data_IF_966671205666
#
_entry.id   IF_966671205666
#
_cell.length_a   1.000
_cell.length_b   1.000
_cell.length_c   1.000
_cell.angle_alpha   90.00
_cell.angle_beta   90.00
_cell.angle_gamma   90.00
#
_symmetry.space_group_name_H-M   'P 1'
#
loop_
_entity.id
_entity.type
_entity.pdbx_description
1 polymer ?
#
# COMPACT_ATOMS: atom_id res chain seq x y z
N UNK A 1 -0.21 31.16 -35.65
CA UNK A 1 0.28 31.90 -34.67
C UNK A 1 -0.88 32.66 -33.84
N UNK A 2 -2.03 32.23 -34.70
CA UNK A 2 -3.33 32.63 -34.88
C UNK A 2 -4.54 31.54 -34.28
N UNK A 3 -4.13 30.31 -34.41
CA UNK A 3 -4.92 29.36 -33.80
C UNK A 3 -4.10 28.90 -32.55
N UNK A 4 -3.45 29.73 -31.45
CA UNK A 4 -2.35 29.50 -30.44
C UNK A 4 -3.28 30.23 -29.24
N UNK A 5 -4.07 31.29 -29.87
CA UNK A 5 -4.76 32.36 -28.99
C UNK A 5 -5.97 32.05 -28.67
N UNK A 6 -7.04 31.46 -30.16
CA UNK A 6 -8.38 31.18 -30.23
C UNK A 6 -8.75 29.72 -29.44
N UNK A 7 -7.42 29.18 -29.55
CA UNK A 7 -7.73 27.59 -28.01
C UNK A 7 -7.48 28.18 -26.83
N UNK A 8 -6.81 29.37 -26.48
CA UNK A 8 -6.99 29.87 -25.08
C UNK A 8 -8.61 30.54 -24.79
N UNK A 9 -9.00 31.16 -25.58
CA UNK A 9 -9.85 31.62 -25.75
C UNK A 9 -11.15 30.95 -25.28
N UNK A 10 -10.97 29.14 -25.66
CA UNK A 10 -12.26 27.97 -25.81
C UNK A 10 -11.71 27.35 -24.45
N UNK A 11 -10.98 27.90 -23.68
CA UNK A 11 -11.33 26.73 -22.46
C UNK A 11 -12.47 26.82 -21.31
N UNK A 12 -13.02 26.36 -21.03
CA UNK A 12 -14.53 26.05 -20.48
C UNK A 12 -13.82 26.77 -18.90
N UNK A 13 -14.80 27.75 -18.55
CA UNK A 13 -14.94 28.55 -17.35
C UNK A 13 -14.25 27.18 -16.11
N UNK A 14 -14.43 26.29 -16.14
CA UNK A 14 -14.31 25.26 -15.42
C UNK A 14 -12.60 25.35 -14.90
N UNK A 15 -11.88 25.64 -15.98
CA UNK A 15 -10.46 25.30 -15.75
C UNK A 15 -10.00 26.98 -15.09
N UNK A 16 -10.26 27.80 -15.20
CA UNK A 16 -10.08 29.20 -14.39
C UNK A 16 -10.21 28.83 -13.11
N UNK A 17 -11.71 28.55 -12.72
CA UNK A 17 -11.49 28.29 -11.23
C UNK A 17 -11.15 27.38 -10.50
N UNK A 18 -10.51 25.96 -10.96
CA UNK A 18 -9.55 25.91 -10.44
C UNK A 18 -8.33 26.47 -10.30
N UNK A 19 -7.96 27.05 -11.09
CA UNK A 19 -6.61 27.83 -11.25
C UNK A 19 -6.92 29.01 -10.41
N UNK A 20 -7.98 29.76 -10.49
CA UNK A 20 -7.89 30.75 -9.43
C UNK A 20 -8.45 29.95 -7.54
N UNK A 21 -8.69 28.97 -7.43
CA UNK A 21 -8.76 28.15 -5.99
C UNK A 21 -7.40 27.41 -5.87
N UNK A 22 -6.54 27.36 -6.97
CA UNK A 22 -4.98 26.58 -6.59
C UNK A 22 -4.10 27.96 -6.35
N UNK A 23 -4.36 29.01 -6.56
CA UNK A 23 -3.60 30.24 -7.11
C UNK A 23 -3.99 31.12 -4.97
N UNK A 24 -5.40 31.09 -4.83
CA UNK A 24 -5.55 31.63 -3.22
C UNK A 24 -5.26 30.45 -2.19
N UNK A 25 -5.04 29.40 -2.67
CA UNK A 25 -5.06 28.15 -1.59
C UNK A 25 -3.32 28.38 -1.40
N UNK A 26 -2.30 29.25 -2.46
CA UNK A 26 -0.66 29.33 -2.81
C UNK A 26 -0.44 30.67 -2.09
N UNK A 27 -1.64 31.66 -2.06
CA UNK A 27 -1.60 33.14 -1.51
C UNK A 27 -1.95 32.95 0.21
N UNK A 28 -2.65 31.75 0.51
CA UNK A 28 -2.68 31.56 2.09
C UNK A 28 -2.34 30.57 2.81
N UNK A 29 -1.28 31.17 2.73
CA UNK A 29 -0.06 30.27 3.46
C UNK A 29 -0.85 28.94 4.63
N UNK A 30 -0.04 27.56 4.60
CA UNK A 30 -0.74 27.03 5.13
C UNK A 30 -0.44 27.08 7.05
N UNK A 31 -2.15 27.02 7.43
CA UNK A 31 -2.02 27.34 9.02
C UNK A 31 -0.98 26.22 9.76
N UNK A 32 -0.35 26.95 10.80
CA UNK A 32 0.75 25.98 11.44
C UNK A 32 0.06 24.69 11.90
N UNK A 33 -1.16 24.38 12.62
CA UNK A 33 -2.07 23.55 12.80
C UNK A 33 -2.13 22.76 11.60
N UNK A 34 -2.70 22.63 10.81
CA UNK A 34 -2.36 21.92 10.00
C UNK A 34 -1.32 21.17 8.88
N UNK A 35 0.22 22.19 9.28
CA UNK A 35 1.16 21.50 9.32
C UNK A 35 1.67 20.54 9.86
N UNK A 36 1.14 20.54 11.40
CA UNK A 36 1.70 20.15 11.93
C UNK A 36 0.56 18.49 11.65
N UNK A 37 -0.85 18.86 11.38
CA UNK A 37 -1.65 17.76 11.29
C UNK A 37 -1.02 16.67 10.04
N UNK A 38 -0.59 17.15 9.28
CA UNK A 38 0.09 16.78 7.93
C UNK A 38 1.42 15.80 8.23
N UNK A 39 2.36 16.35 9.22
CA UNK A 39 3.78 15.98 9.68
C UNK A 39 3.32 14.70 10.22
N UNK A 40 2.38 14.63 11.41
CA UNK A 40 2.35 13.86 11.85
C UNK A 40 1.38 12.36 11.45
N UNK A 41 0.39 13.11 10.45
CA UNK A 41 -0.26 11.75 9.74
C UNK A 41 0.93 11.23 8.99
N UNK A 42 1.32 12.06 7.72
CA UNK A 42 2.49 11.34 7.51
C UNK A 42 3.71 10.79 7.94
N UNK A 43 4.13 11.06 9.13
CA UNK A 43 5.20 10.44 9.93
C UNK A 43 4.23 8.65 10.43
N UNK A 44 3.27 8.87 10.90
CA UNK A 44 2.66 7.66 11.17
C UNK A 44 2.10 6.99 10.32
N UNK A 45 1.80 7.29 8.67
CA UNK A 45 1.48 6.24 7.68
C UNK A 45 3.20 5.96 6.98
N UNK A 46 3.66 6.32 6.88
CA UNK A 46 5.79 6.24 6.72
C UNK A 46 6.06 5.10 7.52
N UNK A 47 5.85 5.25 9.10
CA UNK A 47 6.07 4.18 9.80
C UNK A 47 5.00 3.23 9.56
N UNK A 48 3.76 2.86 9.75
CA UNK A 48 3.58 1.99 9.20
C UNK A 48 3.13 0.84 8.03
N UNK A 49 3.76 1.79 7.12
CA UNK A 49 3.92 1.28 5.95
C UNK A 49 5.34 0.97 5.62
N UNK A 50 6.21 0.99 6.23
CA UNK A 50 7.66 0.99 6.40
C UNK A 50 7.64 -0.18 6.94
N UNK A 51 7.14 -0.17 8.11
CA UNK A 51 6.86 -1.68 9.45
C UNK A 51 6.26 -2.84 8.66
N UNK A 52 4.90 -2.23 7.71
CA UNK A 52 4.14 -3.53 7.23
C UNK A 52 5.19 -4.29 5.89
N UNK A 53 5.72 -3.41 5.33
CA UNK A 53 6.89 -3.99 4.21
C UNK A 53 7.86 -4.31 4.69
N UNK A 54 8.55 -4.07 6.03
CA UNK A 54 9.60 -4.93 6.91
C UNK A 54 9.07 -6.11 7.29
N UNK A 55 8.13 -6.27 7.88
CA UNK A 55 7.26 -7.57 8.54
C UNK A 55 7.48 -8.18 7.29
N UNK A 56 6.32 -8.18 6.09
CA UNK A 56 6.26 -8.68 4.92
C UNK A 56 7.47 -9.12 4.42
N UNK A 57 8.93 -8.37 4.12
CA UNK A 57 9.95 -9.08 3.33
C UNK A 57 10.83 -9.83 4.53
N UNK A 58 10.81 -9.91 6.16
CA UNK A 58 11.35 -10.54 6.84
C UNK A 58 10.68 -12.13 7.06
N UNK A 59 9.03 -11.80 6.56
CA UNK A 59 8.31 -13.10 6.50
C UNK A 59 8.54 -14.14 5.34
N UNK A 60 9.11 -13.04 3.85
CA UNK A 60 9.25 -13.94 2.98
C UNK A 60 10.44 -14.66 3.04
N UNK A 61 11.82 -14.04 3.87
CA UNK A 61 12.56 -14.51 4.16
C UNK A 61 13.17 -15.24 5.54
N UNK A 62 11.85 -15.65 5.90
CA UNK A 62 11.77 -16.50 7.33
C UNK A 62 11.37 -17.69 6.84
N UNK A 63 12.31 -18.37 6.96
CA UNK A 63 11.90 -20.03 6.98
C UNK A 63 10.69 -20.59 7.38
N UNK A 64 9.88 -21.43 6.58
CA UNK A 64 8.78 -21.50 6.74
C UNK A 64 8.90 -21.95 8.36
N UNK A 65 7.44 -21.49 9.47
CA UNK A 65 7.67 -21.87 10.80
C UNK A 65 7.32 -23.49 11.21
N UNK A 66 8.82 -23.98 11.41
CA UNK A 66 8.32 -25.57 11.37
C UNK A 66 7.13 -26.07 11.73
N UNK A 67 6.53 -26.90 11.11
CA UNK A 67 5.06 -27.17 11.80
C UNK A 67 5.74 -28.04 12.78
N UNK A 68 5.24 -28.29 13.94
CA UNK A 68 5.73 -29.10 15.02
C UNK A 68 5.49 -30.53 14.57
N UNK A 69 6.80 -30.97 14.33
CA UNK A 69 6.79 -32.68 13.79
C UNK A 69 5.49 -33.08 14.03
N UNK A 70 4.89 -33.02 12.94
CA UNK A 70 3.65 -34.23 13.46
C UNK A 70 4.50 -35.75 13.59
N UNK A 71 3.78 -36.14 15.20
CA UNK A 71 4.42 -37.47 15.25
C UNK A 71 4.09 -38.32 14.48
N UNK A 72 4.78 -39.19 14.06
CA UNK A 72 4.92 -41.00 13.55
C UNK A 72 3.41 -41.13 13.34
N UNK A 73 3.09 -41.65 14.43
CA UNK A 73 1.32 -41.78 14.58
C UNK A 73 0.58 -40.95 13.87
N UNK A 74 0.42 -39.58 14.13
CA UNK A 74 -0.21 -38.84 13.02
C UNK A 74 -0.01 -38.59 11.68
N UNK A 75 1.17 -38.68 11.47
CA UNK A 75 1.08 -38.71 9.35
C UNK A 75 0.99 -40.39 9.24
N UNK A 76 1.23 -41.23 9.73
CA UNK A 76 0.97 -42.38 9.51
C UNK A 76 -1.14 -42.74 9.14
N UNK A 77 -1.68 -42.21 10.86
CA UNK A 77 -2.98 -41.57 10.22
C UNK A 77 -3.10 -41.56 9.34
N UNK A 78 -2.90 -40.32 9.04
CA UNK A 78 -3.35 -39.82 7.80
C UNK A 78 -2.92 -39.96 6.77
N UNK A 79 -1.92 -40.63 6.43
CA UNK A 79 -1.30 -41.28 4.98
C UNK A 79 -2.36 -43.01 4.72
N UNK A 80 -2.83 -43.01 5.92
CA UNK A 80 -3.91 -44.42 5.95
C UNK A 80 -5.32 -43.88 5.83
N UNK A 81 -5.68 -42.69 5.73
CA UNK A 81 -6.99 -42.14 5.67
C UNK A 81 -6.86 -41.41 4.08
N UNK A 82 -5.82 -40.71 4.01
CA UNK A 82 -5.85 -40.64 2.47
C UNK A 82 -5.47 -41.92 1.14
N UNK A 83 -5.65 -42.98 1.71
CA UNK A 83 -5.48 -44.38 0.90
C UNK A 83 -4.33 -43.97 0.45
N UNK A 84 -2.96 -43.61 0.89
CA UNK A 84 -1.81 -43.72 0.18
C UNK A 84 -1.00 -44.63 0.92
N UNK A 85 -0.93 -45.63 -0.30
CA UNK A 85 0.01 -46.91 0.16
C UNK A 85 1.32 -46.51 0.61
N UNK A 86 1.77 -47.06 1.09
CA UNK A 86 3.39 -46.73 1.55
C UNK A 86 4.04 -46.68 0.41
N UNK A 87 5.19 -46.01 -0.06
CA UNK A 87 6.32 -46.15 -1.49
C UNK A 87 6.93 -47.11 -0.83
N UNK A 88 6.66 -49.00 -1.39
CA UNK A 88 7.36 -49.75 -0.97
C UNK A 88 6.33 -50.85 -0.78
N UNK A 89 5.58 -51.07 -1.73
CA UNK A 89 5.58 -52.69 -2.39
C UNK A 89 7.02 -53.20 -2.75
#
# INVERSE_FOLDING_TARGET
MDDEYEFADKVPPSFDRVGDMIKDAEAKGFNPGLIVLLVVVGLLLIFLVGNYVLYMYAQKTLPPRKKKPVSKKKMKRERMKQGVSAPGE
#
